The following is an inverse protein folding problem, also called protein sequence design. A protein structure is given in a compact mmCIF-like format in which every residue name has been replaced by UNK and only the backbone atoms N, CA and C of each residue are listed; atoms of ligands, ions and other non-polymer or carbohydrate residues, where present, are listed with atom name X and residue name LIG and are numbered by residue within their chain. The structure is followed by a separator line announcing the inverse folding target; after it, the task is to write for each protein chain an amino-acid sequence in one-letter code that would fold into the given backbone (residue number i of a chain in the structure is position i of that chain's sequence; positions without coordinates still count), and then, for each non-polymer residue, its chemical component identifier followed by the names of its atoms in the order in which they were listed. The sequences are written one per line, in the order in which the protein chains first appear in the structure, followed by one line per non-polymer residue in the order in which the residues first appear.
data_IF_115327352271
#
_entry.id   IF_115327352271
#
_cell.length_a   1.000
_cell.length_b   1.000
_cell.length_c   1.000
_cell.angle_alpha   90.00
_cell.angle_beta   90.00
_cell.angle_gamma   90.00
#
_symmetry.space_group_name_H-M   'P 1'
#
loop_
_entity.id
_entity.type
_entity.pdbx_description
1 polymer ?
#
# COMPACT_ATOMS: atom_id res chain seq x y z
N UNK A 1 14.35 -1.57 -18.99
CA UNK A 1 13.85 -0.76 -17.86
C UNK A 1 13.07 -0.21 -18.48
N UNK A 2 13.45 0.83 -19.23
CA UNK A 2 12.57 1.67 -20.25
C UNK A 2 11.29 0.90 -20.63
N UNK A 3 11.39 0.22 -21.12
CA UNK A 3 10.30 -0.46 -22.38
C UNK A 3 9.39 -0.62 -21.24
N UNK A 4 8.55 -0.96 -20.06
CA UNK A 4 7.87 -1.41 -19.28
C UNK A 4 7.02 0.31 -18.58
N UNK A 5 8.10 1.40 -18.85
CA UNK A 5 8.04 2.66 -17.94
C UNK A 5 6.33 3.23 -18.48
N UNK A 6 6.45 3.35 -20.08
CA UNK A 6 5.02 3.69 -20.31
C UNK A 6 4.00 2.75 -20.00
N UNK A 7 4.02 1.96 -20.26
CA UNK A 7 3.27 0.07 -20.14
C UNK A 7 2.43 0.92 -18.31
N UNK A 8 3.28 0.42 -17.18
CA UNK A 8 3.05 0.68 -16.05
C UNK A 8 2.73 2.45 -16.24
N UNK A 9 2.94 3.14 -16.41
CA UNK A 9 2.35 4.71 -16.25
C UNK A 9 0.78 4.67 -17.00
N UNK A 10 0.51 4.09 -18.05
CA UNK A 10 -0.75 3.68 -18.62
C UNK A 10 -1.23 2.93 -17.70
N UNK A 11 -0.80 1.88 -16.61
CA UNK A 11 -1.83 1.02 -15.80
C UNK A 11 -2.30 1.85 -14.52
N UNK A 12 -1.24 2.82 -14.31
CA UNK A 12 -1.39 3.69 -13.14
C UNK A 12 -2.30 4.50 -13.47
N UNK A 13 -2.22 4.76 -14.30
CA UNK A 13 -3.25 6.54 -15.06
C UNK A 13 -3.00 7.44 -14.67
N UNK A 14 -1.71 7.36 -15.00
CA UNK A 14 -0.43 8.23 -14.44
C UNK A 14 -0.53 9.04 -13.05
N UNK A 15 -1.47 8.49 -11.94
CA UNK A 15 -1.57 8.77 -11.08
C UNK A 15 -0.44 8.46 -9.72
N UNK A 16 0.83 8.88 -9.95
CA UNK A 16 2.02 8.70 -9.18
C UNK A 16 1.78 8.87 -7.97
N UNK A 17 1.04 9.75 -7.45
CA UNK A 17 1.00 10.24 -5.88
C UNK A 17 0.22 9.16 -5.23
N UNK A 18 1.56 8.23 -4.27
CA UNK A 18 0.74 7.52 -3.12
C UNK A 18 1.17 8.19 -1.96
N UNK A 19 0.43 8.08 -1.15
CA UNK A 19 0.50 8.45 0.48
C UNK A 19 0.54 7.21 1.15
N UNK A 20 1.58 7.53 1.94
CA UNK A 20 2.19 6.56 3.17
C UNK A 20 1.41 6.78 4.43
N UNK A 21 1.56 5.59 4.89
CA UNK A 21 1.01 5.63 6.40
C UNK A 21 2.08 6.09 7.55
N UNK A 22 3.17 6.19 6.80
CA UNK A 22 4.40 6.77 7.48
C UNK A 22 4.23 8.24 8.11
N UNK A 23 4.26 8.86 7.21
CA UNK A 23 4.19 9.84 7.43
C UNK A 23 2.52 10.84 8.31
N UNK A 24 1.38 9.71 8.20
CA UNK A 24 0.53 10.27 9.96
C UNK A 24 1.00 9.66 10.59
N UNK A 25 1.45 8.41 10.98
CA UNK A 25 2.05 8.01 12.19
C UNK A 25 3.38 8.83 12.49
N UNK A 26 3.86 9.68 12.08
CA UNK A 26 4.78 10.76 12.76
C UNK A 26 4.04 11.48 13.25
N UNK A 27 2.65 12.36 12.09
CA UNK A 27 2.01 13.27 12.73
C UNK A 27 1.00 13.09 13.97
N UNK A 28 0.94 11.65 14.21
CA UNK A 28 0.05 11.17 15.53
C UNK A 28 1.32 11.57 16.59
N UNK A 29 2.38 11.24 16.48
CA UNK A 29 3.33 10.66 17.38
C UNK A 29 3.40 12.13 17.96
N UNK A 30 3.92 13.57 17.02
CA UNK A 30 3.99 14.53 17.52
C UNK A 30 2.81 15.06 17.96
N UNK A 31 1.68 15.20 17.69
CA UNK A 31 0.55 15.38 18.29
C UNK A 31 0.21 15.27 19.56
N UNK A 32 0.52 13.61 19.71
CA UNK A 32 0.40 13.23 20.96
C UNK A 32 1.33 13.42 22.54
N UNK A 33 2.66 13.69 21.69
CA UNK A 33 3.69 14.50 22.47
C UNK A 33 3.42 15.56 23.09
N UNK A 34 2.50 16.87 22.54
CA UNK A 34 2.48 17.66 22.91
C UNK A 34 0.98 17.64 23.99
N UNK A 35 0.27 16.71 23.79
CA UNK A 35 -0.54 16.71 25.02
C UNK A 35 -0.33 15.99 26.09
N UNK A 36 0.92 15.23 25.68
CA UNK A 36 0.87 13.51 26.45
C UNK A 36 2.35 14.06 27.13
N UNK A 37 3.33 15.13 27.65
CA UNK A 37 4.76 14.96 27.54
C UNK A 37 5.33 14.19 28.67
N UNK A 38 4.85 14.21 29.47
CA UNK A 38 5.03 12.80 30.82
C UNK A 38 5.27 11.43 30.43
N UNK A 39 4.74 11.04 29.17
CA UNK A 39 4.40 9.61 28.92
C UNK A 39 5.50 9.26 27.05
N UNK A 40 6.30 10.45 26.70
CA UNK A 40 6.57 10.10 25.77
C UNK A 40 7.72 8.82 25.39
N UNK A 41 8.72 8.40 26.95
CA UNK A 41 9.06 7.07 26.14
C UNK A 41 7.90 5.64 26.11
N UNK A 42 6.74 5.90 26.42
CA UNK A 42 5.98 4.64 26.38
C UNK A 42 5.31 5.11 24.65
N UNK A 43 5.26 6.11 24.38
CA UNK A 43 4.60 6.72 23.57
C UNK A 43 5.67 6.30 21.90
N UNK A 44 6.90 6.77 22.59
CA UNK A 44 8.25 6.40 21.69
C UNK A 44 8.14 4.89 21.19
N UNK A 45 8.36 4.12 22.42
CA UNK A 45 8.63 2.18 22.21
C UNK A 45 6.84 2.16 21.13
N UNK A 46 5.75 2.64 21.08
CA UNK A 46 5.06 2.09 20.48
C UNK A 46 4.50 2.54 18.98
N UNK A 47 5.59 3.90 18.73
CA UNK A 47 5.98 4.38 17.76
C UNK A 47 7.35 3.64 16.98
N UNK A 48 7.96 2.87 17.50
CA UNK A 48 8.91 2.13 17.17
C UNK A 48 8.34 0.61 16.35
N UNK A 49 7.38 0.32 17.27
CA UNK A 49 7.02 -1.04 17.10
C UNK A 49 5.91 -0.60 16.18
N UNK A 50 5.22 0.09 15.81
CA UNK A 50 4.17 0.71 14.58
C UNK A 50 4.92 0.49 13.08
N UNK A 51 6.05 1.64 13.48
CA UNK A 51 7.26 1.31 11.96
C UNK A 51 7.20 0.12 11.32
N UNK A 52 7.73 -0.74 12.51
CA UNK A 52 8.16 -2.13 12.26
C UNK A 52 6.96 -2.75 11.17
N UNK A 53 5.66 -2.86 12.05
CA UNK A 53 4.44 -3.17 11.37
C UNK A 53 4.15 -2.51 10.62
N UNK A 54 4.62 -1.09 9.82
CA UNK A 54 3.88 -0.68 8.69
C UNK A 54 3.95 -1.57 7.54
N UNK A 55 4.89 -2.19 7.64
CA UNK A 55 5.80 -3.44 6.25
C UNK A 55 5.32 -4.25 6.13
N UNK A 56 4.06 -4.36 7.07
CA UNK A 56 3.26 -5.62 6.98
C UNK A 56 1.65 -4.75 6.41
N UNK A 57 1.61 -3.89 6.60
CA UNK A 57 -0.18 -3.11 6.23
C UNK A 57 0.53 -3.12 4.55
N UNK A 58 1.67 -2.77 4.35
CA UNK A 58 1.67 -2.56 2.83
C UNK A 58 1.90 -3.99 1.83
N UNK A 59 2.17 -5.39 2.84
CA UNK A 59 2.03 -6.40 1.95
C UNK A 59 0.71 -7.25 1.97
N UNK A 60 -0.53 -6.43 2.25
CA UNK A 60 -2.18 -6.55 2.48
C UNK A 60 -2.36 -5.69 1.49
N UNK A 61 -3.85 -5.71 1.27
CA UNK A 61 -5.12 -4.83 0.11
C UNK A 61 -5.24 -3.75 1.34
N UNK A 62 -4.31 -3.24 2.23
CA UNK A 62 -4.93 -1.59 2.83
C UNK A 62 -4.73 -0.72 2.49
N UNK A 63 -3.55 -0.47 1.85
CA UNK A 63 -3.70 0.86 1.05
C UNK A 63 -4.38 1.55 -0.22
N UNK A 64 -5.26 -0.19 -0.63
CA UNK A 64 -6.22 0.05 -1.85
C UNK A 64 -7.78 0.51 -0.73
N UNK A 65 -7.73 0.28 0.14
CA UNK A 65 -8.92 -0.07 0.74
C UNK A 65 -9.58 1.17 1.87
N UNK A 66 -8.01 1.15 2.47
CA UNK A 66 -7.79 2.47 3.93
C UNK A 66 -7.20 3.49 3.58
N UNK A 67 -7.63 4.68 3.88
CA UNK A 67 -6.96 6.06 4.04
C UNK A 67 -5.73 6.01 5.09
N UNK A 68 -4.34 6.30 4.85
CA UNK A 68 -3.17 6.08 5.43
C UNK A 68 -3.20 6.36 6.84
N UNK A 69 -3.75 7.38 6.98
CA UNK A 69 -4.36 7.55 8.74
C UNK A 69 -4.81 6.99 9.27
N UNK A 70 -5.93 6.41 8.73
CA UNK A 70 -6.65 5.28 9.73
C UNK A 70 -5.84 4.25 9.41
N UNK A 71 -4.90 3.76 8.76
CA UNK A 71 -3.90 2.31 8.70
C UNK A 71 -3.00 2.96 10.11
N UNK A 72 -2.50 3.98 9.83
CA UNK A 72 -1.31 4.31 11.01
C UNK A 72 -2.26 4.43 12.45
N UNK A 73 -3.02 5.23 12.40
CA UNK A 73 -3.96 4.80 13.63
C UNK A 73 -4.57 3.46 14.30
N UNK A 74 -4.74 2.65 13.35
CA UNK A 74 -5.17 1.05 13.77
C UNK A 74 -3.69 0.53 14.17
N UNK A 75 -2.71 1.25 13.38
CA UNK A 75 -1.34 0.63 14.44
C UNK A 75 -1.21 0.64 15.33
N UNK A 76 -1.35 1.87 16.11
CA UNK A 76 -0.74 3.20 17.36
C UNK A 76 -2.39 2.40 18.38
N UNK A 77 -3.19 2.18 17.75
CA UNK A 77 -4.32 1.33 18.53
C UNK A 77 -4.15 0.11 18.52
N UNK A 78 -3.11 -0.74 17.73
CA UNK A 78 -2.82 -1.89 18.38
C UNK A 78 -2.08 -2.10 19.25
N UNK A 79 -0.85 -1.46 19.34
CA UNK A 79 0.04 -1.11 20.46
C UNK A 79 -0.18 -1.01 21.46
N UNK A 80 -0.82 -0.02 21.57
CA UNK A 80 -1.61 0.87 22.92
C UNK A 80 -2.83 1.06 23.26
N UNK A 81 -3.88 0.37 23.29
CA UNK A 81 -5.65 -0.16 23.31
C UNK A 81 -5.73 1.33 24.48
N UNK A 82 -5.08 1.53 25.78
CA UNK A 82 -5.31 2.15 26.97
C UNK A 82 -4.90 3.86 26.25
N UNK A 83 -3.93 4.16 25.89
CA UNK A 83 -3.32 5.22 25.80
C UNK A 83 -4.54 5.87 24.54
N UNK A 84 -4.44 5.22 23.39
CA UNK A 84 -5.53 5.15 22.13
C UNK A 84 -6.69 5.47 22.32
N UNK A 85 -7.61 5.12 23.48
CA UNK A 85 -8.62 5.16 23.71
C UNK A 85 -9.35 6.47 24.56
N UNK A 86 -8.01 6.57 25.42
CA UNK A 86 -8.03 7.77 26.31
C UNK A 86 -8.03 9.23 25.27
N UNK A 87 -6.65 8.94 24.27
CA UNK A 87 -7.18 9.95 23.37
C UNK A 87 -8.18 9.93 21.74
N UNK A 88 -8.41 9.22 21.72
CA UNK A 88 -10.06 9.01 20.83
C UNK A 88 -11.02 9.82 21.45
N UNK A 89 -11.29 9.02 23.13
CA UNK A 89 -12.00 9.70 23.66
C UNK A 89 -11.89 11.30 23.85
N UNK A 90 -10.76 12.10 24.08
CA UNK A 90 -10.37 13.54 24.44
C UNK A 90 -10.31 13.97 22.96
N UNK A 91 -10.32 13.68 21.85
CA UNK A 91 -10.54 14.13 20.65
C UNK A 91 -11.74 14.03 19.87
N UNK A 92 -12.27 13.47 20.10
CA UNK A 92 -13.48 12.60 19.20
C UNK A 92 -14.85 12.87 20.21
N UNK A 93 -15.17 13.34 20.92
CA UNK A 93 -16.33 13.66 22.45
C UNK A 93 -17.37 13.51 21.61
N UNK A 94 -17.66 14.49 20.71
CA UNK A 94 -19.04 14.92 20.23
C UNK A 94 -19.09 13.76 19.14
N UNK A 95 -18.31 13.38 18.46
CA UNK A 95 -18.20 12.29 17.11
C UNK A 95 -18.50 11.10 17.23
N UNK A 96 -18.91 10.32 16.36
CA UNK A 96 -19.02 8.77 16.03
C UNK A 96 -17.88 8.14 16.22
N UNK A 97 -17.40 7.61 17.83
CA UNK A 97 -16.66 6.92 17.65
C UNK A 97 -16.78 5.34 18.06
N UNK A 98 -17.54 5.07 17.53
CA UNK A 98 -18.47 3.71 17.44
C UNK A 98 -17.87 2.97 15.94
N UNK A 99 -18.42 3.72 15.47
CA UNK A 99 -17.52 3.82 13.64
C UNK A 99 -16.49 3.41 13.34
N UNK A 100 -15.72 4.52 14.14
CA UNK A 100 -14.44 4.36 13.94
C UNK A 100 -13.21 3.51 14.26
N UNK A 101 -14.34 2.47 15.57
CA UNK A 101 -13.57 1.58 16.86
C UNK A 101 -13.63 0.19 15.71
N UNK A 102 -15.11 0.37 15.03
CA UNK A 102 -15.10 -0.86 14.32
C UNK A 102 -14.67 -0.61 13.03
N UNK A 103 -13.74 0.39 12.33
CA UNK A 103 -13.21 0.80 11.36
C UNK A 103 -12.06 0.06 11.84
N UNK A 104 -10.88 0.49 12.74
CA UNK A 104 -10.32 0.49 13.53
C UNK A 104 -9.90 -1.62 13.65
N UNK A 105 -11.04 -1.73 14.09
CA UNK A 105 -10.89 -3.28 14.51
C UNK A 105 -10.69 -4.16 13.09
N UNK A 106 -11.60 -3.62 12.30
CA UNK A 106 -11.65 -4.27 10.78
C UNK A 106 -9.74 -4.37 10.03
N UNK A 107 -9.35 -3.19 10.58
CA UNK A 107 -8.25 -2.85 9.90
C UNK A 107 -7.23 -4.09 10.52
N UNK A 108 -7.37 -3.78 11.73
CA UNK A 108 -6.13 -4.92 12.65
C UNK A 108 -6.74 -6.55 12.99
N UNK A 109 -7.33 -6.67 12.20
CA UNK A 109 -7.88 -8.04 12.15
C UNK A 109 -7.47 -8.41 10.28
N UNK A 110 -7.09 -7.65 9.51
CA UNK A 110 -6.58 -7.92 8.17
C UNK A 110 -5.02 -7.76 8.28
N UNK A 111 -4.26 -6.94 9.32
CA UNK A 111 -3.28 -6.84 9.41
C UNK A 111 -2.63 -8.12 10.03
N UNK A 112 -3.57 -8.72 11.36
CA UNK A 112 -3.24 -10.17 11.88
C UNK A 112 -3.44 -11.38 10.65
N UNK A 113 -4.01 -11.03 9.65
CA UNK A 113 -4.50 -12.03 8.40
C UNK A 113 -3.46 -12.15 7.76
N UNK A 114 -2.56 -11.22 7.48
CA UNK A 114 -1.56 -11.01 6.55
C UNK A 114 -0.62 -12.45 6.62
N UNK A 115 -0.93 -13.63 5.81
CA UNK A 115 0.41 -14.88 5.88
C UNK A 115 1.12 -14.44 4.60
N UNK A 116 2.72 -14.67 5.41
CA UNK A 116 4.32 -14.76 4.67
C UNK A 116 3.75 -16.24 4.17
N UNK A 117 4.29 -15.77 2.29
CA UNK A 117 4.44 -16.91 1.37
C UNK A 117 5.10 -17.55 1.61
N UNK A 118 5.31 -18.84 2.09
CA UNK A 118 6.29 -20.08 1.63
C UNK A 118 7.49 -20.30 0.40
N UNK A 119 8.44 -20.14 0.87
CA UNK A 119 9.69 -20.41 -0.71
C UNK A 119 9.11 -21.63 -1.72
N UNK A 120 8.42 -22.59 -0.99
CA UNK A 120 8.23 -23.88 -1.33
C UNK A 120 6.79 -23.30 -2.52
N UNK A 121 5.80 -23.24 -1.82
CA UNK A 121 4.31 -22.48 -3.05
C UNK A 121 4.94 -21.23 -4.04
N UNK A 122 5.88 -20.46 -3.39
CA UNK A 122 6.18 -19.46 -4.32
C UNK A 122 7.05 -19.54 -5.31
N UNK A 123 8.43 -20.56 -5.58
CA UNK A 123 8.76 -21.22 -6.99
C UNK A 123 7.52 -22.35 -7.34
N UNK A 124 6.95 -23.04 -6.96
CA UNK A 124 5.89 -23.83 -7.15
C UNK A 124 5.21 -22.64 -8.50
N UNK A 125 4.69 -21.32 -7.92
CA UNK A 125 3.94 -20.47 -8.79
C UNK A 125 4.45 -20.13 -9.72
N UNK A 126 6.03 -19.35 -9.59
CA UNK A 126 6.59 -18.97 -10.56
C UNK A 126 7.03 -20.19 -11.74
N UNK A 127 7.24 -21.35 -11.22
CA UNK A 127 7.46 -22.60 -12.55
C UNK A 127 5.82 -22.51 -13.26
N UNK A 128 4.42 -22.32 -12.77
CA UNK A 128 3.49 -22.61 -13.53
C UNK A 128 3.58 -21.21 -14.41
N UNK A 129 3.93 -19.93 -14.26
CA UNK A 129 4.00 -18.68 -14.58
C UNK A 129 4.67 -18.46 -16.03
N UNK A 130 5.56 -18.87 -15.58
CA UNK A 130 6.45 -19.31 -16.66
C UNK A 130 6.05 -20.11 -18.08
N UNK A 131 5.12 -20.88 -17.60
CA UNK A 131 4.01 -22.13 -18.77
C UNK A 131 3.13 -21.66 -19.20
N UNK A 132 2.29 -20.59 -18.55
CA UNK A 132 1.46 -19.80 -18.55
C UNK A 132 1.28 -18.53 -19.06
N UNK A 133 2.36 -17.26 -19.04
CA UNK A 133 2.80 -16.21 -19.54
C UNK A 133 2.79 -16.11 -20.98
N UNK A 134 1.97 -14.99 -21.14
CA UNK A 134 1.22 -14.68 -22.67
C UNK A 134 2.55 -14.77 -23.39
N UNK A 135 2.14 -14.98 -24.54
CA UNK A 135 3.43 -15.03 -25.84
C UNK A 135 3.85 -13.63 -26.33
N UNK A 136 2.16 -13.06 -26.10
CA UNK A 136 1.91 -11.72 -27.19
C UNK A 136 2.91 -10.68 -26.10
N UNK A 137 2.78 -10.89 -25.12
CA UNK A 137 3.88 -9.75 -24.32
C UNK A 137 5.07 -10.16 -23.98
N UNK A 138 5.84 -10.83 -24.79
CA UNK A 138 7.48 -11.35 -24.86
C UNK A 138 7.54 -10.89 -26.17
N UNK A 139 8.89 -9.76 -25.87
CA UNK A 139 9.53 -9.27 -27.05
C UNK A 139 10.40 -10.14 -28.27
N UNK A 140 10.51 -11.69 -27.29
CA UNK A 140 10.89 -12.74 -28.53
C UNK A 140 10.06 -13.34 -29.23
N UNK A 141 8.92 -12.95 -29.16
CA UNK A 141 8.21 -13.44 -29.68
C UNK A 141 7.76 -12.78 -31.38
N UNK A 142 7.44 -13.73 -31.87
CA UNK A 142 7.04 -13.43 -33.50
C UNK A 142 5.62 -12.23 -33.16
N UNK A 143 4.63 -12.76 -32.44
CA UNK A 143 3.13 -12.25 -32.36
C UNK A 143 3.59 -10.60 -32.06
N UNK A 144 4.69 -10.47 -30.97
CA UNK A 144 5.04 -8.74 -30.67
C UNK A 144 5.27 -8.28 -31.46
N UNK A 145 7.07 -8.80 -32.25
CA UNK A 145 7.65 -7.66 -33.28
C UNK A 145 6.44 -7.65 -34.08
N UNK A 146 5.41 -8.49 -34.89
CA UNK A 146 4.44 -7.90 -35.86
C UNK A 146 3.79 -7.20 -35.38
N UNK A 147 3.05 -7.34 -34.11
CA UNK A 147 2.31 -5.68 -33.75
C UNK A 147 3.01 -5.05 -33.83
N UNK A 148 4.31 -4.71 -33.23
CA UNK A 148 5.40 -3.31 -33.02
C UNK A 148 5.41 -3.01 -34.24
N UNK A 149 5.87 -4.11 -35.44
CA UNK A 149 6.02 -3.41 -36.51
C UNK A 149 4.58 -2.66 -37.29
N UNK A 150 3.43 -3.07 -37.11
CA UNK A 150 2.34 -2.61 -37.97
C UNK A 150 2.00 -1.13 -36.85
N UNK A 151 2.27 -1.37 -35.72
CA UNK A 151 2.40 0.05 -35.26
C UNK A 151 3.44 1.04 -35.66
N UNK A 152 4.52 0.56 -36.09
CA UNK A 152 5.40 1.93 -36.88
C UNK A 152 5.18 2.15 -38.05
N UNK A 153 4.68 1.21 -39.09
CA UNK A 153 4.33 1.10 -40.16
C UNK A 153 3.03 2.06 -39.93
N UNK A 154 2.08 2.41 -38.72
CA UNK A 154 0.88 3.01 -39.35
C UNK A 154 1.17 4.55 -38.68
N UNK A 155 2.56 4.92 -37.54
CA UNK A 155 2.41 5.52 -37.14
C UNK A 155 3.59 6.77 -38.44
N UNK A 156 4.54 6.08 -39.14
CA UNK A 156 5.25 6.81 -40.64
C UNK A 156 3.89 6.62 -41.31
N UNK A 157 3.12 5.82 -41.53
CA UNK A 157 1.66 6.41 -42.49
C UNK A 157 0.99 7.77 -42.24
N UNK A 158 0.77 7.82 -40.85
CA UNK A 158 0.06 8.99 -40.50
C UNK A 158 0.78 10.61 -40.36
N UNK A 159 2.44 10.49 -40.18
CA UNK A 159 3.61 11.69 -40.51
C UNK A 159 3.78 11.80 -41.91
N UNK A 160 3.23 11.05 -43.34
CA UNK A 160 3.53 11.30 -44.49
C UNK A 160 1.92 12.11 -44.79
N UNK A 161 1.01 12.37 -43.81
CA UNK A 161 -0.23 12.81 -44.48
C UNK A 161 -0.64 13.89 -43.83
N UNK A 162 0.46 14.68 -42.74
CA UNK A 162 0.26 15.89 -42.32
C UNK A 162 1.33 16.46 -43.24
#
# INVERSE_FOLDING_TARGET
MLDLELLVSTALNFEYQVHHPDWPLEGFYLDMQVERQEQVQRLFNSYEQCSDLISIAYNSDLPLLCTPSQIALSLLYMQDLSFMNDYINSRFENQNIDGLLKMITSIIEIIKNVKVTSKESASRIAKLNDQCFSREYLKTSKLYKQKHEREIVGKEEEDVFQ
#
